data_IF_167320445941
#
_entry.id   IF_167320445941
#
_cell.length_a   1.000
_cell.length_b   1.000
_cell.length_c   1.000
_cell.angle_alpha   90.00
_cell.angle_beta   90.00
_cell.angle_gamma   90.00
#
_symmetry.space_group_name_H-M   'P 1'
#
loop_
_entity.id
_entity.type
_entity.pdbx_description
1 polymer ?
#
# COMPACT_ATOMS: atom_id res chain seq x y z
N UNK A 1 -7.50 20.52 0.29
CA UNK A 1 -8.07 21.98 1.33
C UNK A 1 -8.97 22.27 -0.03
N UNK A 2 -8.51 23.36 -1.03
CA UNK A 2 -9.30 23.58 -2.10
C UNK A 2 -10.80 23.12 -1.98
N UNK A 3 -11.26 22.18 -2.77
CA UNK A 3 -12.24 21.38 -2.68
C UNK A 3 -13.12 20.74 -1.96
N UNK A 4 -12.54 20.73 -0.31
CA UNK A 4 -13.71 20.00 0.55
C UNK A 4 -13.88 18.92 0.29
N UNK A 5 -13.15 17.98 -0.74
CA UNK A 5 -13.65 16.42 -0.29
C UNK A 5 -12.36 15.70 0.24
N UNK A 6 -12.74 14.41 0.45
CA UNK A 6 -11.83 13.51 0.73
C UNK A 6 -10.99 12.98 -0.87
N UNK A 7 -9.43 13.49 -0.47
CA UNK A 7 -8.41 13.11 -1.55
C UNK A 7 -7.64 11.98 -0.62
N UNK A 8 -7.47 10.96 -2.20
CA UNK A 8 -5.96 10.52 -1.72
C UNK A 8 -5.35 10.05 -2.94
N UNK A 9 -4.01 9.59 -2.44
CA UNK A 9 -2.98 9.21 -3.64
C UNK A 9 -2.41 7.60 -3.38
N UNK A 10 -2.56 6.85 -4.42
CA UNK A 10 -1.85 5.61 -4.33
C UNK A 10 -0.53 5.47 -4.14
N UNK A 11 0.09 5.69 -2.79
CA UNK A 11 1.50 5.47 -2.66
C UNK A 11 1.94 4.21 -2.77
N UNK A 12 2.68 3.94 -3.62
CA UNK A 12 3.36 2.66 -3.79
C UNK A 12 4.24 2.11 -3.42
N UNK A 13 3.51 0.97 -2.23
CA UNK A 13 4.54 0.11 -1.34
C UNK A 13 5.65 -0.85 -2.01
N UNK A 14 5.15 -1.36 -2.99
CA UNK A 14 6.03 -2.56 -3.87
C UNK A 14 7.50 -2.20 -4.07
N UNK A 15 8.57 -3.32 -3.36
CA UNK A 15 9.90 -3.34 -2.99
C UNK A 15 10.19 -4.66 -3.34
N UNK A 16 11.54 -4.65 -3.32
CA UNK A 16 12.53 -5.70 -3.20
C UNK A 16 12.50 -6.43 -2.47
N UNK A 17 12.01 -6.22 -0.84
CA UNK A 17 12.20 -6.93 0.15
C UNK A 17 10.94 -6.87 1.07
N UNK A 18 10.16 -7.62 1.67
CA UNK A 18 9.40 -7.04 2.68
C UNK A 18 9.53 -6.11 3.82
N UNK A 19 11.05 -6.08 4.16
CA UNK A 19 11.09 -5.11 5.80
C UNK A 19 10.68 -3.36 4.54
N UNK A 20 11.71 -3.55 3.45
CA UNK A 20 11.18 -1.97 3.26
C UNK A 20 9.49 -1.84 2.22
N UNK A 21 9.33 -3.04 2.23
CA UNK A 21 7.89 -2.71 1.78
C UNK A 21 7.01 -2.27 3.23
N UNK A 22 7.09 -2.73 4.56
CA UNK A 22 6.37 -2.48 5.56
C UNK A 22 7.16 -0.70 5.94
N UNK A 23 8.42 -0.77 5.57
CA UNK A 23 8.90 0.69 5.93
C UNK A 23 7.96 2.35 5.16
N UNK A 24 7.96 1.87 4.02
CA UNK A 24 7.12 2.61 2.48
C UNK A 24 5.20 2.54 3.63
N UNK A 25 5.13 1.63 3.78
CA UNK A 25 3.43 1.92 4.67
C UNK A 25 3.72 2.77 6.22
N UNK A 26 4.78 2.12 6.82
CA UNK A 26 4.47 2.84 7.54
C UNK A 26 5.04 4.74 7.63
N UNK A 27 5.53 4.91 6.63
CA UNK A 27 5.88 6.56 6.34
C UNK A 27 4.49 7.01 6.11
N UNK A 28 3.78 6.03 4.75
CA UNK A 28 2.60 6.47 4.46
C UNK A 28 1.37 6.58 5.43
N UNK A 29 2.00 6.14 6.25
CA UNK A 29 0.56 5.67 7.87
C UNK A 29 0.86 7.33 8.59
N UNK A 30 2.27 7.69 9.05
CA UNK A 30 2.65 8.54 9.67
C UNK A 30 2.33 9.98 8.91
N UNK A 31 2.36 10.15 7.28
CA UNK A 31 1.86 10.93 6.79
C UNK A 31 -0.10 11.38 6.82
N UNK A 32 -0.56 10.17 7.15
CA UNK A 32 -2.21 10.23 7.53
C UNK A 32 -2.99 10.01 6.19
N UNK A 33 -2.33 9.17 5.04
CA UNK A 33 -2.71 9.07 4.29
C UNK A 33 -3.99 7.98 3.53
N UNK A 34 -4.70 8.06 3.11
CA UNK A 34 -6.24 7.12 3.64
C UNK A 34 -6.49 5.80 2.37
N UNK A 35 -4.88 5.67 1.80
CA UNK A 35 -5.13 4.79 0.48
C UNK A 35 -3.34 4.54 0.24
N UNK A 36 -2.85 3.07 0.31
CA UNK A 36 -1.62 2.96 -0.39
C UNK A 36 -2.30 1.92 -1.57
N UNK A 37 -0.41 1.64 -2.99
CA UNK A 37 -0.74 0.22 -3.48
C UNK A 37 0.09 -0.60 -3.24
N UNK A 38 0.18 -1.77 -4.15
CA UNK A 38 1.07 -3.02 -4.40
C UNK A 38 0.82 -3.75 -5.17
N UNK A 39 1.29 -4.23 -6.20
CA UNK A 39 1.97 -5.06 -7.15
C UNK A 39 1.93 -6.41 -7.07
N UNK A 40 0.44 -6.93 -6.57
CA UNK A 40 0.80 -8.24 -5.81
C UNK A 40 1.33 -9.31 -6.48
N UNK A 41 1.20 -9.78 -7.98
CA UNK A 41 1.67 -10.45 -8.56
C UNK A 41 3.54 -10.13 -8.52
N UNK A 42 4.00 -8.91 -8.79
CA UNK A 42 5.41 -8.94 -9.25
C UNK A 42 6.07 -8.71 -7.40
N UNK A 43 5.67 -8.34 -6.89
CA UNK A 43 5.93 -8.38 -5.19
C UNK A 43 5.94 -9.45 -4.51
N UNK A 44 4.50 -10.44 -4.93
CA UNK A 44 4.06 -12.09 -4.74
C UNK A 44 3.10 -12.03 -3.38
N UNK A 45 2.51 -13.11 -3.74
CA UNK A 45 1.47 -13.15 -2.76
C UNK A 45 1.92 -13.21 -0.95
N UNK A 46 2.88 -13.59 -0.80
CA UNK A 46 3.56 -14.12 0.41
C UNK A 46 3.41 -12.41 1.39
N UNK A 47 3.92 -11.86 0.49
CA UNK A 47 3.90 -10.53 0.94
C UNK A 47 2.65 -9.77 1.06
N UNK A 48 2.45 -10.22 -0.22
CA UNK A 48 0.72 -9.18 -0.17
C UNK A 48 -0.15 -9.49 1.24
N UNK A 49 -0.13 -10.99 1.25
CA UNK A 49 -0.84 -11.01 2.37
C UNK A 49 -0.45 -10.71 3.48
N UNK A 50 0.95 -10.59 4.18
CA UNK A 50 1.12 -9.61 5.20
C UNK A 50 1.15 -8.15 5.33
N UNK A 51 1.12 -7.90 3.81
CA UNK A 51 0.81 -6.42 3.89
C UNK A 51 -0.86 -5.91 4.04
N UNK A 52 -1.74 -6.77 3.50
CA UNK A 52 -3.23 -6.90 3.65
C UNK A 52 -3.43 -6.69 5.24
N UNK A 53 -2.69 -8.12 6.19
CA UNK A 53 -3.17 -7.57 7.59
C UNK A 53 -2.19 -6.49 8.37
N UNK A 54 -1.19 -6.10 7.59
CA UNK A 54 -0.89 -4.73 7.88
C UNK A 54 -1.71 -3.46 8.04
N UNK A 55 -2.36 -3.06 6.71
CA UNK A 55 -3.57 -2.51 6.04
C UNK A 55 -4.63 -2.52 6.98
N UNK A 56 -5.09 -3.66 7.26
CA UNK A 56 -6.18 -4.19 8.38
C UNK A 56 -5.62 -2.82 9.78
N UNK A 57 -4.57 -3.55 10.37
CA UNK A 57 -4.63 -3.01 11.57
C UNK A 57 -3.93 -1.55 11.68
N UNK A 58 -3.77 -0.79 10.50
CA UNK A 58 -3.77 0.04 10.42
C UNK A 58 -4.69 1.54 10.19
N UNK A 59 -5.49 0.47 9.25
CA UNK A 59 -6.81 1.76 8.96
C UNK A 59 -6.67 2.49 7.50
N UNK A 60 -5.45 1.16 7.03
CA UNK A 60 -4.90 1.87 5.55
C UNK A 60 -6.14 1.28 4.49
N UNK A 61 -6.33 2.05 3.76
CA UNK A 61 -6.81 1.33 2.22
C UNK A 61 -5.98 0.70 1.30
N UNK A 62 -6.00 -0.75 0.47
CA UNK A 62 -5.01 -1.35 -0.11
C UNK A 62 -5.50 -1.78 -1.41
N UNK A 63 -4.67 -0.39 -2.50
CA UNK A 63 -5.09 -1.00 -3.86
C UNK A 63 -4.32 -1.69 -4.13
N UNK A 64 -5.07 -2.77 -5.38
CA UNK A 64 -4.23 -3.90 -5.81
C UNK A 64 -3.70 -3.62 -7.50
N UNK A 65 -2.96 -3.58 -7.81
CA UNK A 65 -2.12 -3.67 -8.98
C UNK A 65 -1.77 -4.75 -9.41
N UNK A 66 -2.18 -5.42 -10.94
CA UNK A 66 -1.64 -6.78 -11.15
C UNK A 66 -0.76 -6.89 -12.39
N UNK A 67 0.54 -6.34 -12.12
CA UNK A 67 1.65 -5.87 -13.17
C UNK A 67 1.68 -7.11 -13.16
N UNK A 68 2.46 -7.50 -14.67
CA UNK A 68 2.90 -8.78 -15.33
C UNK A 68 1.47 -9.66 -15.15
N UNK A 69 -0.04 -9.77 -15.52
CA UNK A 69 -1.16 -10.72 -15.27
C UNK A 69 -0.80 -10.85 -16.96
N UNK A 70 -0.35 -10.46 -17.68
CA UNK A 70 -0.30 -10.68 -19.06
C UNK A 70 1.05 -10.67 -20.08
#
# INVERSE_FOLDING_TARGET
AETGEIKGHYLNATAGTAEEMLKRAQCAKELCVPIIMHDYLTGGFTVNTTFANYCRDHGLLLHIHRAMHA
#
